data_IF_890330587748
#
_entry.id   IF_890330587748
#
_cell.length_a   1.000
_cell.length_b   1.000
_cell.length_c   1.000
_cell.angle_alpha   90.00
_cell.angle_beta   90.00
_cell.angle_gamma   90.00
#
_symmetry.space_group_name_H-M   'P 1'
#
loop_
_entity.id
_entity.type
_entity.pdbx_description
1 polymer ?
#
# COMPACT_ATOMS: atom_id res chain seq x y z
N UNK A 1 -3.06 -18.01 8.65
CA UNK A 1 -2.78 -18.55 6.96
C UNK A 1 -2.47 -17.38 6.06
N UNK A 2 -3.71 -16.82 5.03
CA UNK A 2 -3.22 -15.93 4.11
C UNK A 2 -3.44 -14.63 4.64
N UNK A 3 -4.35 -14.31 5.28
CA UNK A 3 -4.58 -13.25 6.00
C UNK A 3 -3.42 -12.82 7.04
N UNK A 4 -3.00 -13.90 7.77
CA UNK A 4 -1.43 -13.32 8.09
C UNK A 4 -0.29 -13.33 7.50
N UNK A 5 -0.53 -13.99 6.54
CA UNK A 5 0.82 -13.25 5.66
C UNK A 5 0.64 -12.51 5.00
N UNK A 6 -0.63 -11.16 4.69
CA UNK A 6 -0.65 -10.24 4.10
C UNK A 6 -0.27 -9.32 4.65
N UNK A 7 -0.71 -9.52 6.27
CA UNK A 7 -0.95 -8.46 7.13
C UNK A 7 1.05 -8.52 8.15
N UNK A 8 1.47 -9.19 7.00
CA UNK A 8 3.29 -9.08 7.68
C UNK A 8 3.64 -8.17 6.21
N UNK A 9 2.88 -8.46 5.22
CA UNK A 9 3.54 -7.58 4.06
C UNK A 9 3.00 -6.23 3.75
N UNK A 10 2.22 -6.33 5.02
CA UNK A 10 1.52 -4.45 4.83
C UNK A 10 2.17 -3.88 5.89
N UNK A 11 2.43 -4.64 7.29
CA UNK A 11 3.69 -4.37 7.57
C UNK A 11 4.93 -3.79 7.18
N UNK A 12 5.09 -4.62 6.38
CA UNK A 12 6.80 -4.46 5.81
C UNK A 12 6.80 -2.93 4.74
N UNK A 13 5.72 -3.28 3.99
CA UNK A 13 4.87 -2.32 3.09
C UNK A 13 5.26 -0.72 3.71
N UNK A 14 4.12 -0.56 5.57
CA UNK A 14 4.48 0.92 5.89
C UNK A 14 5.55 1.07 6.46
N UNK A 15 6.59 0.14 6.91
CA UNK A 15 8.20 0.19 7.22
C UNK A 15 8.79 0.83 6.55
N UNK A 16 8.41 0.52 5.25
CA UNK A 16 9.59 0.93 3.88
C UNK A 16 9.31 1.87 3.67
N UNK A 17 7.80 2.27 3.63
CA UNK A 17 7.44 4.00 3.18
C UNK A 17 7.97 5.07 4.57
N UNK A 18 8.53 4.84 5.92
CA UNK A 18 9.11 5.73 6.48
C UNK A 18 10.51 5.62 6.47
N UNK A 19 11.16 4.38 5.67
CA UNK A 19 12.41 4.38 5.36
C UNK A 19 13.46 5.62 4.40
N UNK A 20 12.55 5.66 3.28
CA UNK A 20 13.06 6.57 2.66
C UNK A 20 13.56 6.18 1.22
N UNK A 21 13.78 4.43 1.00
CA UNK A 21 14.44 3.67 0.17
C UNK A 21 12.75 3.55 -0.71
N UNK A 22 13.14 4.46 -1.88
CA UNK A 22 12.51 4.28 -3.06
C UNK A 22 12.10 3.18 -3.86
N UNK A 23 13.36 2.52 -3.85
CA UNK A 23 13.40 0.97 -4.15
C UNK A 23 12.32 -0.17 -3.63
N UNK A 24 12.55 0.09 -2.21
CA UNK A 24 12.08 -1.02 -1.01
C UNK A 24 10.44 -1.08 -1.50
N UNK A 25 9.90 0.55 -1.40
CA UNK A 25 8.60 0.66 -1.15
C UNK A 25 8.08 0.12 -2.67
N UNK A 26 8.65 0.32 -3.51
CA UNK A 26 8.45 0.22 -5.24
C UNK A 26 8.22 -1.38 -5.32
N UNK A 27 9.06 -2.00 -4.50
CA UNK A 27 9.02 -3.60 -4.71
C UNK A 27 8.20 -4.11 -4.07
N UNK A 28 7.26 -3.34 -3.59
CA UNK A 28 5.84 -3.99 -2.89
C UNK A 28 4.67 -3.96 -4.15
N UNK A 29 5.38 -3.06 -4.61
CA UNK A 29 4.38 -3.58 -6.45
C UNK A 29 4.51 -3.77 -7.01
N UNK A 30 3.04 -4.40 -8.12
CA UNK A 30 3.48 -5.05 -9.32
C UNK A 30 3.64 -4.76 -10.24
N UNK A 31 4.27 -4.75 -11.33
CA UNK A 31 4.43 -4.28 -13.14
C UNK A 31 2.92 -4.08 -13.49
N UNK A 32 2.05 -4.86 -13.21
CA UNK A 32 0.85 -4.60 -13.41
C UNK A 32 -0.18 -3.40 -12.51
N UNK A 33 0.51 -2.87 -11.44
CA UNK A 33 -0.30 -2.05 -10.55
C UNK A 33 -1.24 -1.56 -11.96
N UNK A 34 -2.18 -0.37 -11.54
CA UNK A 34 -3.41 0.39 -11.85
C UNK A 34 -3.62 1.04 -10.68
N UNK A 35 -3.32 2.76 -10.75
CA UNK A 35 -3.88 3.42 -10.42
C UNK A 35 -5.02 4.62 -10.53
N UNK A 36 -6.06 4.33 -11.10
CA UNK A 36 -7.41 5.10 -11.59
C UNK A 36 -6.30 5.47 -13.29
N UNK A 37 -6.34 6.39 -13.22
CA UNK A 37 -6.07 7.30 -14.39
C UNK A 37 -4.81 7.65 -14.53
N UNK A 38 -3.83 7.02 -13.65
CA UNK A 38 -2.35 7.71 -13.53
C UNK A 38 -1.31 6.16 -14.33
N UNK A 39 -1.15 6.61 -15.00
CA UNK A 39 0.30 5.37 -15.93
C UNK A 39 1.09 5.21 -14.67
N UNK A 40 1.85 4.07 -14.60
CA UNK A 40 3.00 3.37 -13.67
C UNK A 40 4.26 4.79 -13.28
N UNK A 41 4.37 5.57 -14.44
CA UNK A 41 5.32 6.37 -14.47
C UNK A 41 4.93 7.24 -13.34
N UNK A 42 3.78 8.02 -14.10
CA UNK A 42 3.35 9.14 -12.87
C UNK A 42 3.26 8.56 -11.44
N UNK A 43 2.50 7.53 -11.47
CA UNK A 43 2.41 6.76 -9.97
C UNK A 43 3.86 6.52 -9.47
N UNK A 44 4.44 5.93 -10.14
CA UNK A 44 6.22 6.29 -9.40
C UNK A 44 6.65 7.49 -8.91
N UNK A 45 6.47 8.29 -9.82
CA UNK A 45 6.96 10.13 -9.26
C UNK A 45 5.86 10.48 -8.10
N UNK A 46 4.69 9.56 -7.88
CA UNK A 46 3.59 10.41 -7.04
C UNK A 46 4.64 9.81 -5.67
N UNK A 47 4.66 8.43 -5.40
CA UNK A 47 5.53 7.69 -4.57
C UNK A 47 6.61 8.06 -4.08
N UNK A 48 7.61 8.51 -4.67
CA UNK A 48 8.91 9.27 -4.72
C UNK A 48 8.63 10.30 -3.61
N UNK A 49 7.70 11.35 -4.28
CA UNK A 49 7.54 12.52 -3.54
C UNK A 49 7.32 12.05 -2.12
N UNK A 50 6.42 11.01 -2.05
CA UNK A 50 5.35 10.99 -0.79
C UNK A 50 6.70 10.27 0.33
N UNK A 51 7.47 9.63 -0.42
CA UNK A 51 8.74 8.62 0.33
C UNK A 51 9.57 9.95 0.73
N UNK A 52 10.20 10.84 -0.18
CA UNK A 52 10.63 11.41 0.22
C UNK A 52 10.33 12.90 1.43
N UNK A 53 8.81 12.91 1.78
CA UNK A 53 8.60 13.54 2.50
C UNK A 53 8.10 12.95 3.69
N UNK A 54 7.59 11.68 3.77
CA UNK A 54 7.82 10.90 4.90
C UNK A 54 9.27 10.23 5.57
N UNK A 55 9.96 10.09 5.30
CA UNK A 55 11.31 9.66 5.49
C UNK A 55 11.61 10.13 7.07
N UNK A 56 11.56 8.72 8.05
CA UNK A 56 12.11 9.27 9.00
C UNK A 56 10.50 9.65 10.08
N UNK A 57 9.53 9.31 9.64
CA UNK A 57 8.17 9.34 9.95
C UNK A 57 7.47 8.65 10.40
N UNK A 58 7.16 7.88 11.43
CA UNK A 58 6.44 7.34 11.73
C UNK A 58 4.96 7.38 10.99
N UNK A 59 4.33 6.20 10.36
CA UNK A 59 2.83 5.95 9.76
C UNK A 59 2.12 5.06 10.48
N UNK A 60 1.28 5.42 11.04
CA UNK A 60 0.32 4.44 11.57
C UNK A 60 -1.01 4.16 10.65
N UNK A 61 -1.74 2.70 10.89
CA UNK A 61 -2.42 2.61 9.47
C UNK A 61 -3.96 2.22 10.51
N UNK A 62 -5.22 2.68 10.63
CA UNK A 62 -5.56 2.93 11.62
C UNK A 62 -6.95 2.37 10.99
N UNK A 63 -7.67 1.22 11.73
CA UNK A 63 -8.87 0.79 11.53
C UNK A 63 -8.86 0.01 9.69
N UNK A 64 -7.88 -0.67 10.26
CA UNK A 64 -7.35 -1.87 9.29
C UNK A 64 -8.15 -2.99 9.25
N UNK A 65 -8.74 -3.10 7.75
CA UNK A 65 -9.61 -4.17 7.77
C UNK A 65 -8.65 -4.74 6.37
N UNK A 66 -9.51 -6.04 6.33
CA UNK A 66 -9.15 -7.25 5.33
C UNK A 66 -10.10 -7.78 4.95
N UNK A 67 -10.52 -7.76 3.14
CA UNK A 67 -11.88 -8.40 3.11
C UNK A 67 -11.42 -9.18 1.77
N UNK A 68 -12.16 -10.17 1.63
CA UNK A 68 -12.16 -10.98 -0.07
C UNK A 68 -13.11 -10.80 -0.91
N UNK A 69 -12.15 -10.78 -2.06
CA UNK A 69 -13.02 -10.14 -3.46
C UNK A 69 -13.84 -11.50 -3.70
N UNK A 70 -15.40 -11.30 -3.78
CA UNK A 70 -15.84 -12.44 -3.91
C UNK A 70 -16.04 -13.26 -5.07
N UNK A 71 -15.72 -12.44 -6.21
CA UNK A 71 -15.46 -13.30 -7.73
C UNK A 71 -14.19 -13.34 -8.20
N UNK A 72 -12.81 -13.20 -6.97
CA UNK A 72 -11.73 -13.13 -7.38
C UNK A 72 -11.23 -13.76 -5.97
N UNK A 73 -10.92 -15.20 -5.24
CA UNK A 73 -10.13 -15.63 -4.53
C UNK A 73 -8.86 -15.77 -3.57
N UNK A 74 -8.21 -14.54 -5.05
CA UNK A 74 -6.56 -14.63 -4.58
C UNK A 74 -6.54 -13.45 -4.96
N UNK A 75 -7.42 -12.53 -4.68
CA UNK A 75 -7.10 -10.87 -3.93
C UNK A 75 -7.95 -10.75 -2.81
N UNK A 76 -7.25 -9.80 -1.80
CA UNK A 76 -7.93 -9.20 -0.72
C UNK A 76 -7.99 -8.17 -1.25
N UNK A 77 -8.87 -7.13 -0.56
CA UNK A 77 -9.12 -5.80 -0.60
C UNK A 77 -8.97 -5.16 1.02
N UNK A 78 -7.70 -4.67 1.13
CA UNK A 78 -6.95 -3.56 2.32
C UNK A 78 -7.74 -2.28 2.27
N UNK A 79 -8.58 -2.04 3.53
CA UNK A 79 -9.13 -0.41 3.78
C UNK A 79 -8.09 -0.28 5.03
N UNK A 80 -7.70 1.32 4.71
CA UNK A 80 -7.19 1.84 6.12
C UNK A 80 -7.12 3.46 6.21
N UNK A 81 -6.98 3.60 7.59
CA UNK A 81 -6.85 5.26 7.42
C UNK A 81 -5.04 5.53 7.92
N UNK A 82 -4.64 6.49 7.43
CA UNK A 82 -2.94 6.42 7.37
C UNK A 82 -2.84 7.86 7.78
N UNK A 83 -2.55 7.74 9.13
CA UNK A 83 -1.97 9.15 9.63
C UNK A 83 -0.15 9.42 10.03
N UNK A 84 0.17 10.00 9.37
CA UNK A 84 2.03 9.99 9.43
C UNK A 84 2.07 10.89 10.79
N UNK A 85 3.32 11.03 11.12
CA UNK A 85 3.92 11.56 12.69
C UNK A 85 3.29 12.90 11.86
N UNK A 86 3.26 13.93 13.20
CA UNK A 86 2.74 15.14 13.06
C UNK A 86 1.49 15.54 12.75
N UNK A 87 0.72 14.64 11.82
CA UNK A 87 -0.59 14.66 11.44
C UNK A 87 -1.57 14.61 12.01
N UNK A 88 -2.91 15.41 12.13
CA UNK A 88 -4.38 14.71 12.94
C UNK A 88 -4.50 14.48 12.82
N UNK A 89 -4.96 14.18 10.80
CA UNK A 89 -5.69 12.96 10.03
C UNK A 89 -5.11 12.59 9.17
N UNK A 90 -5.49 11.79 8.21
CA UNK A 90 -4.88 11.45 6.97
C UNK A 90 -5.83 11.12 6.03
N UNK A 91 -5.53 10.08 4.62
CA UNK A 91 -5.96 9.80 4.17
C UNK A 91 -6.81 8.50 4.34
N UNK A 92 -7.98 8.09 3.75
CA UNK A 92 -8.36 6.83 4.01
C UNK A 92 -8.00 6.09 2.17
N UNK A 93 -7.51 5.35 2.57
CA UNK A 93 -6.63 4.37 1.33
C UNK A 93 -7.62 2.93 0.98
N UNK A 94 -8.03 2.65 -0.57
CA UNK A 94 -8.03 1.17 -0.54
C UNK A 94 -7.22 0.72 -1.38
N UNK A 95 -6.60 -0.66 -1.02
CA UNK A 95 -5.28 -1.22 -1.80
C UNK A 95 -6.10 -2.79 -2.36
N UNK A 96 -6.04 -2.84 -3.55
CA UNK A 96 -6.06 -4.47 -4.48
C UNK A 96 -4.42 -5.25 -3.69
N UNK A 97 -4.74 -6.28 -2.88
CA UNK A 97 -3.59 -7.03 -2.65
C UNK A 97 -3.88 -8.90 -3.26
N UNK A 98 -2.61 -9.04 -4.36
CA UNK A 98 -2.55 -10.54 -4.82
C UNK A 98 -1.27 -11.10 -5.23
N UNK A 99 -1.29 -11.89 -5.34
CA UNK A 99 0.06 -13.16 -5.14
C UNK A 99 0.62 -12.91 -6.68
N UNK A 100 1.59 -12.83 -7.05
CA UNK A 100 2.38 -12.71 -8.32
C UNK A 100 3.63 -13.37 -7.68
N UNK A 101 3.85 -14.33 -8.33
CA UNK A 101 5.26 -15.17 -8.02
C UNK A 101 5.33 -16.13 -6.91
N UNK A 102 4.44 -15.96 -5.64
CA UNK A 102 3.98 -16.28 -4.66
C UNK A 102 3.61 -15.28 -3.97
N UNK A 103 4.41 -14.18 -4.42
CA UNK A 103 4.37 -13.17 -3.07
C UNK A 103 3.25 -12.06 -3.10
N UNK A 104 2.61 -11.80 -1.86
CA UNK A 104 2.17 -10.84 -2.15
C UNK A 104 2.34 -9.34 -2.84
N UNK A 105 1.88 -8.92 -3.93
CA UNK A 105 2.07 -7.42 -4.57
C UNK A 105 1.16 -6.43 -4.52
N UNK A 106 0.45 -5.07 -4.70
CA UNK A 106 -0.15 -4.61 -4.94
C UNK A 106 -0.66 -4.01 -5.88
N UNK A 107 -2.08 -4.29 -6.23
CA UNK A 107 -2.48 -4.04 -7.94
C UNK A 107 -2.87 -2.72 -8.36
N UNK A 108 -3.33 -2.35 -7.32
CA UNK A 108 -4.08 -1.39 -6.92
C UNK A 108 -4.01 -0.47 -5.67
N UNK A 109 -3.98 0.54 -5.83
CA UNK A 109 -4.32 1.82 -4.26
C UNK A 109 -5.06 3.34 -5.28
N UNK A 110 -5.86 3.52 -4.21
CA UNK A 110 -6.69 4.86 -4.06
C UNK A 110 -7.06 4.94 -2.81
N UNK A 111 -7.33 6.49 -3.04
CA UNK A 111 -7.22 7.15 -1.98
C UNK A 111 -9.14 7.59 -1.81
N UNK A 112 -10.12 7.43 -0.83
CA UNK A 112 -11.52 7.15 -1.15
C UNK A 112 -11.73 8.03 0.56
N UNK A 113 -11.01 9.14 1.09
CA UNK A 113 -11.66 9.78 1.64
C UNK A 113 -10.97 10.44 2.75
#
# INVERSE_FOLDING_TARGET
>A
PQRRSLQNMIEGWRVARASGDIGRVMSFYSPQFSSGKQDFTRWRQSVERDVSQLRGKAIELKDLAILGWQDKGDILVVTFGEVAEGQRTGAVKRQYWGKEGGLWKIFYEGVIG
#
